data_IF_764869524651
#
_entry.id   IF_764869524651
#
_cell.length_a   1.000
_cell.length_b   1.000
_cell.length_c   1.000
_cell.angle_alpha   90.00
_cell.angle_beta   90.00
_cell.angle_gamma   90.00
#
_symmetry.space_group_name_H-M   'P 1'
#
loop_
_entity.id
_entity.type
_entity.pdbx_description
1 polymer ?
#
# COMPACT_ATOMS: atom_id res chain seq x y z
N UNK A 1 -13.06 13.30 -9.46
CA UNK A 1 -13.12 15.12 -9.04
C UNK A 1 -14.79 14.80 -9.07
N UNK A 2 -15.53 15.65 -8.44
CA UNK A 2 -16.83 16.29 -8.90
C UNK A 2 -17.14 17.60 -8.46
N UNK A 3 -17.59 17.98 -9.38
CA UNK A 3 -17.36 19.68 -9.69
C UNK A 3 -18.92 19.76 -9.49
N UNK A 4 -19.65 20.94 -8.93
CA UNK A 4 -21.05 21.32 -8.59
C UNK A 4 -21.26 21.64 -10.11
N UNK A 5 -22.88 22.52 -9.84
CA UNK A 5 -23.06 23.15 -11.38
C UNK A 5 -22.71 24.75 -11.47
N UNK A 6 -21.35 25.17 -10.07
CA UNK A 6 -20.79 26.12 -9.78
C UNK A 6 -19.67 25.99 -10.57
N UNK A 7 -19.27 25.52 -11.03
CA UNK A 7 -17.42 24.69 -11.14
C UNK A 7 -16.76 24.58 -9.92
N UNK A 8 -17.68 24.80 -8.68
CA UNK A 8 -16.27 24.36 -7.26
C UNK A 8 -16.42 22.33 -7.35
N UNK A 9 -15.27 22.45 -6.75
CA UNK A 9 -14.86 20.93 -6.45
C UNK A 9 -15.20 20.95 -5.25
N UNK A 10 -16.79 19.94 -5.11
CA UNK A 10 -17.03 19.50 -4.04
C UNK A 10 -16.38 17.91 -3.79
N UNK A 11 -15.51 17.22 -4.28
CA UNK A 11 -15.05 16.02 -3.97
C UNK A 11 -14.06 16.33 -4.57
N UNK A 12 -12.70 15.58 -4.78
CA UNK A 12 -11.77 14.98 -5.04
C UNK A 12 -11.69 13.19 -4.77
N UNK A 13 -12.19 12.01 -5.71
CA UNK A 13 -11.75 11.24 -5.72
C UNK A 13 -10.21 10.51 -5.92
N UNK A 14 -9.58 10.66 -5.43
CA UNK A 14 -7.94 9.96 -5.62
C UNK A 14 -8.31 8.69 -5.82
N UNK A 15 -7.29 8.01 -7.05
CA UNK A 15 -7.71 6.47 -7.74
C UNK A 15 -6.60 4.94 -6.62
N UNK A 16 -7.13 5.66 -5.19
CA UNK A 16 -6.04 4.58 -4.63
C UNK A 16 -6.83 3.71 -3.89
N UNK A 17 -6.33 2.72 -4.20
CA UNK A 17 -6.85 1.39 -3.54
C UNK A 17 -6.23 0.94 -2.47
N UNK A 18 -7.18 1.79 -1.07
CA UNK A 18 -6.56 1.11 0.12
C UNK A 18 -7.58 0.36 0.83
N UNK A 19 -7.54 -1.02 1.45
CA UNK A 19 -8.27 -1.65 1.70
C UNK A 19 -7.39 -2.07 3.42
N UNK A 20 -8.90 -2.15 4.22
CA UNK A 20 -8.47 -2.21 5.65
C UNK A 20 -9.60 -3.66 5.97
N UNK A 21 -9.60 -4.22 6.90
CA UNK A 21 -10.35 -5.29 7.47
C UNK A 21 -10.44 -6.18 8.58
N UNK A 22 -10.97 -5.86 9.12
CA UNK A 22 -11.06 -6.70 10.61
C UNK A 22 -11.00 -8.06 9.91
N UNK A 23 -10.57 -9.54 10.61
CA UNK A 23 -10.18 -10.95 10.25
C UNK A 23 -11.26 -11.35 11.56
N UNK A 24 -11.81 -12.64 11.61
CA UNK A 24 -12.86 -13.52 12.02
C UNK A 24 -11.81 -13.97 13.16
N UNK A 25 -10.94 -13.56 13.24
CA UNK A 25 -9.38 -14.50 14.53
C UNK A 25 -8.96 -12.74 15.27
N UNK A 26 -9.71 -11.98 14.92
CA UNK A 26 -9.36 -10.87 15.63
C UNK A 26 -7.77 -10.08 14.99
N UNK A 27 -7.31 -10.83 14.18
CA UNK A 27 -6.10 -9.95 13.26
C UNK A 27 -7.14 -8.86 12.28
N UNK A 28 -5.94 -7.75 12.02
CA UNK A 28 -6.33 -6.56 11.12
C UNK A 28 -5.23 -6.93 9.97
N UNK A 29 -5.72 -6.84 8.46
CA UNK A 29 -5.41 -6.98 7.29
C UNK A 29 -5.57 -5.47 6.63
N UNK A 30 -4.32 -5.48 6.07
CA UNK A 30 -4.31 -3.92 5.34
C UNK A 30 -3.75 -4.08 4.07
N UNK A 31 -3.86 -3.15 2.81
CA UNK A 31 -3.31 -3.10 1.88
C UNK A 31 -3.31 -2.15 0.83
N UNK A 32 -2.27 -1.75 0.52
CA UNK A 32 -2.18 -0.48 -0.75
C UNK A 32 -1.41 -1.35 -2.22
N UNK A 33 -2.10 -1.27 -3.47
CA UNK A 33 -2.05 -0.87 -4.28
C UNK A 33 -2.28 0.06 -5.92
N UNK A 34 -1.42 -0.70 -6.83
CA UNK A 34 -1.68 0.72 -7.92
C UNK A 34 -2.43 -0.22 -9.11
N UNK A 35 -3.39 -0.15 -10.06
CA UNK A 35 -3.81 -0.36 -10.68
C UNK A 35 -3.48 0.32 -12.52
N UNK A 36 -2.56 -0.62 -12.89
CA UNK A 36 -1.77 -0.06 -14.19
C UNK A 36 -3.42 0.09 -15.25
N UNK A 37 -3.07 1.85 -15.83
CA UNK A 37 -3.40 2.64 -16.70
C UNK A 37 -4.85 3.65 -15.90
N UNK A 38 -5.33 4.14 -16.79
CA UNK A 38 -6.11 5.08 -16.45
C UNK A 38 -7.61 4.25 -17.38
N UNK A 39 -9.02 5.67 -16.43
CA UNK A 39 -10.21 5.27 -16.51
C UNK A 39 -10.72 4.60 -16.63
N UNK A 40 -11.97 3.98 -17.18
CA UNK A 40 -13.03 3.67 -16.58
C UNK A 40 -12.83 1.78 -16.62
N UNK A 41 -11.91 0.88 -17.29
CA UNK A 41 -11.21 -0.04 -17.06
C UNK A 41 -10.61 -0.13 -16.16
N UNK A 42 -9.53 0.48 -15.57
CA UNK A 42 -8.81 0.46 -14.21
C UNK A 42 -9.74 0.90 -12.95
N UNK A 43 -10.69 1.93 -13.21
CA UNK A 43 -11.41 1.94 -12.27
C UNK A 43 -12.57 0.45 -11.47
N UNK A 44 -12.62 -0.43 -12.84
CA UNK A 44 -13.28 -1.54 -12.71
C UNK A 44 -12.81 -2.34 -12.10
N UNK A 45 -11.17 -2.63 -12.49
CA UNK A 45 -10.36 -3.65 -12.42
C UNK A 45 -10.26 -3.17 -10.50
N UNK A 46 -10.14 -1.67 -10.52
CA UNK A 46 -10.11 -1.96 -9.06
C UNK A 46 -11.43 -2.52 -8.07
N UNK A 47 -12.52 -2.02 -8.41
CA UNK A 47 -13.54 -2.55 -7.79
C UNK A 47 -13.47 -4.20 -7.98
N UNK A 48 -13.03 -4.80 -9.03
CA UNK A 48 -13.05 -6.24 -8.88
C UNK A 48 -11.83 -6.60 -7.67
N UNK A 49 -10.52 -6.10 -7.80
CA UNK A 49 -9.67 -6.03 -6.49
C UNK A 49 -10.00 -6.02 -5.37
N UNK A 50 -10.95 -5.00 -4.71
CA UNK A 50 -11.59 -4.83 -3.66
C UNK A 50 -12.41 -5.51 -3.17
N UNK A 51 -13.30 -6.20 -4.24
CA UNK A 51 -14.54 -7.28 -3.85
C UNK A 51 -13.56 -8.57 -3.63
N UNK A 52 -12.56 -9.11 -4.49
CA UNK A 52 -12.13 -10.22 -4.26
C UNK A 52 -11.44 -9.99 -3.23
N UNK A 53 -10.09 -8.98 -2.74
CA UNK A 53 -9.55 -9.13 -1.90
C UNK A 53 -10.29 -9.23 -0.12
N UNK A 54 -11.88 -8.71 -0.53
CA UNK A 54 -12.25 -8.47 0.81
C UNK A 54 -12.99 -10.00 1.31
N UNK A 55 -13.17 -10.50 -0.19
CA UNK A 55 -13.77 -12.64 -0.33
C UNK A 55 -12.83 -13.22 0.50
N UNK A 56 -11.73 -13.14 -0.36
CA UNK A 56 -10.57 -13.65 -0.37
C UNK A 56 -9.44 -13.74 1.44
N UNK A 57 -9.77 -12.19 1.88
CA UNK A 57 -9.43 -12.36 3.12
C UNK A 57 -9.61 -12.60 4.40
N UNK A 58 -10.91 -13.29 4.36
CA UNK A 58 -12.20 -13.99 5.28
C UNK A 58 -11.48 -15.26 5.27
N UNK A 59 -11.35 -16.26 4.21
CA UNK A 59 -11.12 -17.69 4.25
C UNK A 59 -9.79 -17.86 3.46
N UNK A 60 -8.88 -17.34 3.24
CA UNK A 60 -7.03 -17.51 2.86
C UNK A 60 -6.79 -17.51 4.35
N UNK A 61 -5.83 -18.82 4.01
CA UNK A 61 -4.80 -19.04 5.12
C UNK A 61 -3.19 -18.33 5.00
N UNK A 62 -3.72 -16.96 4.87
CA UNK A 62 -2.49 -16.09 4.88
C UNK A 62 -2.48 -15.07 3.45
N UNK A 63 -1.85 -14.19 3.38
CA UNK A 63 -1.41 -13.10 2.61
C UNK A 63 -1.38 -13.34 0.96
N UNK A 64 -0.03 -14.68 0.83
CA UNK A 64 0.01 -15.14 -0.40
C UNK A 64 -0.96 -15.92 -0.95
N UNK A 65 -1.78 -16.61 -0.04
CA UNK A 65 -2.77 -17.45 -0.49
C UNK A 65 -3.77 -16.69 -0.84
N UNK A 66 -4.39 -15.47 0.00
CA UNK A 66 -5.82 -14.53 -0.17
C UNK A 66 -4.83 -13.59 -1.65
N UNK A 67 -3.73 -13.23 -2.03
CA UNK A 67 -3.12 -12.98 -3.31
C UNK A 67 -3.43 -13.99 -4.71
N UNK A 68 -2.82 -15.41 -4.53
CA UNK A 68 -2.94 -15.74 -5.03
C UNK A 68 -4.79 -16.25 -5.90
N UNK A 69 -5.66 -16.42 -4.76
CA UNK A 69 -6.84 -16.64 -4.99
C UNK A 69 -7.60 -14.89 -5.74
N UNK A 70 -6.65 -13.92 -5.35
CA UNK A 70 -7.56 -12.46 -6.07
C UNK A 70 -6.69 -12.76 -7.70
N UNK A 71 -5.40 -13.19 -7.72
CA UNK A 71 -4.86 -13.30 -8.81
C UNK A 71 -5.73 -13.90 -9.48
N UNK A 72 -6.05 -15.30 -9.45
CA UNK A 72 -7.04 -16.12 -10.17
C UNK A 72 -8.30 -15.64 -10.74
N UNK A 73 -8.93 -14.46 -10.17
CA UNK A 73 -10.23 -13.96 -10.19
C UNK A 73 -10.26 -12.83 -10.81
N UNK A 74 -8.54 -12.45 -10.91
CA UNK A 74 -8.40 -10.96 -12.27
C UNK A 74 -8.03 -11.88 -13.62
N UNK A 75 -7.22 -12.77 -13.67
CA UNK A 75 -6.80 -13.26 -15.11
C UNK A 75 -7.73 -14.07 -15.37
N UNK A 76 -9.18 -14.47 -15.03
CA UNK A 76 -10.30 -15.29 -15.24
C UNK A 76 -11.41 -14.24 -16.05
N UNK A 77 -10.93 -13.07 -15.30
CA UNK A 77 -11.83 -11.85 -16.34
C UNK A 77 -11.62 -11.24 -17.18
N UNK A 78 -10.69 -11.45 -17.80
CA UNK A 78 -9.78 -11.56 -19.24
C UNK A 78 -9.70 -9.52 -19.40
N UNK A 79 -9.73 -8.94 -18.21
CA UNK A 79 -8.93 -7.56 -18.63
C UNK A 79 -7.88 -7.18 -18.86
N UNK A 80 -8.00 -6.98 -20.12
CA UNK A 80 -6.45 -7.33 -21.40
C UNK A 80 -5.57 -6.34 -20.74
N UNK A 81 -4.25 -6.67 -20.64
CA UNK A 81 -3.28 -5.72 -20.86
C UNK A 81 -3.51 -4.58 -19.54
N UNK A 82 -3.61 -5.55 -18.40
CA UNK A 82 -3.53 -4.46 -17.11
C UNK A 82 -3.56 -5.49 -15.82
N UNK A 83 -2.70 -4.71 -14.90
CA UNK A 83 -1.97 -5.42 -14.21
C UNK A 83 -2.33 -4.94 -12.70
N UNK A 84 -2.17 -5.27 -11.68
CA UNK A 84 -1.95 -4.12 -10.39
C UNK A 84 -0.83 -5.00 -9.29
N UNK A 85 0.13 -3.76 -8.93
CA UNK A 85 0.95 -3.85 -7.69
C UNK A 85 0.38 -3.66 -6.90
N UNK A 86 0.27 -4.71 -5.67
CA UNK A 86 -0.63 -4.98 -4.73
C UNK A 86 0.66 -5.46 -3.76
N UNK A 87 0.68 -4.14 -2.52
CA UNK A 87 1.20 -5.27 -0.86
C UNK A 87 -0.21 -5.31 -0.08
N UNK A 88 -0.13 -6.74 0.51
CA UNK A 88 -1.22 -7.27 1.37
C UNK A 88 -0.54 -7.74 2.35
N UNK A 89 -0.81 -7.41 3.71
CA UNK A 89 -0.24 -7.81 5.27
C UNK A 89 -1.62 -7.96 6.05
N UNK A 90 -1.49 -8.81 7.17
CA UNK A 90 -2.09 -9.29 8.33
C UNK A 90 -1.50 -9.56 9.46
N UNK A 91 -1.98 -8.03 10.45
CA UNK A 91 -1.65 -7.89 11.24
C UNK A 91 -1.80 -8.64 12.78
N UNK A 92 -1.52 -9.82 13.59
CA UNK A 92 -2.29 -10.49 14.63
C UNK A 92 -2.44 -9.38 15.83
N UNK A 93 -3.49 -9.49 16.57
CA UNK A 93 -3.10 -8.99 18.21
C UNK A 93 -1.44 -9.41 19.20
N UNK A 94 -1.25 -9.87 18.80
CA UNK A 94 0.53 -10.54 19.50
C UNK A 94 1.41 -9.72 18.57
N UNK A 95 1.43 -8.91 17.62
CA UNK A 95 2.14 -8.14 16.87
C UNK A 95 2.95 -8.83 15.47
N UNK A 96 2.42 -10.21 15.07
CA UNK A 96 3.26 -10.86 13.89
C UNK A 96 2.67 -10.62 12.97
N UNK A 97 3.51 -9.66 11.99
CA UNK A 97 3.05 -9.51 10.96
C UNK A 97 3.36 -10.35 9.56
N UNK A 98 2.16 -11.02 8.71
CA UNK A 98 2.41 -11.76 7.88
C UNK A 98 1.70 -10.71 6.58
N UNK A 99 2.97 -10.88 5.34
CA UNK A 99 2.78 -10.08 4.25
C UNK A 99 3.21 -10.54 3.02
N UNK A 100 2.99 -10.60 1.93
CA UNK A 100 2.95 -10.50 0.54
C UNK A 100 2.90 -9.23 -0.47
N UNK A 101 4.07 -8.94 -0.51
CA UNK A 101 4.00 -8.37 -2.03
C UNK A 101 4.23 -8.56 -3.17
N UNK A 102 2.90 -8.15 -3.96
CA UNK A 102 2.71 -8.65 -5.46
C UNK A 102 3.08 -7.45 -6.36
N UNK A 103 5.08 -7.19 -6.65
CA UNK A 103 5.31 -6.05 -7.51
C UNK A 103 4.83 -4.76 -6.89
N UNK A 104 5.08 -3.93 -5.89
CA UNK A 104 4.02 -2.99 -5.54
C UNK A 104 5.85 -2.23 -4.80
N UNK A 105 5.76 -1.09 -4.51
CA UNK A 105 7.12 -0.60 -3.51
C UNK A 105 6.95 -1.09 -2.63
N UNK A 106 8.55 -1.51 -2.29
CA UNK A 106 8.39 -2.39 -1.19
C UNK A 106 8.62 -1.37 0.36
N UNK A 107 7.46 -1.69 1.56
CA UNK A 107 6.97 -0.96 2.47
C UNK A 107 8.26 -0.88 3.20
N UNK A 108 8.46 -0.03 4.32
CA UNK A 108 9.80 0.08 5.24
C UNK A 108 8.75 -0.16 6.79
N UNK A 109 9.36 -1.37 7.52
CA UNK A 109 9.13 -1.68 8.42
C UNK A 109 10.23 -0.44 9.47
N UNK A 110 9.66 -0.11 10.51
CA UNK A 110 10.32 0.97 11.17
C UNK A 110 10.57 0.72 12.41
N UNK A 111 11.32 0.12 13.43
CA UNK A 111 11.50 -0.37 14.76
C UNK A 111 12.64 0.10 15.33
N UNK A 112 12.27 -0.16 17.01
CA UNK A 112 13.68 0.03 17.64
C UNK A 112 15.18 -0.76 17.14
N UNK A 113 14.70 -1.79 15.57
CA UNK A 113 16.33 -2.58 15.66
C UNK A 113 16.66 -1.34 13.97
N UNK A 114 16.15 -0.46 13.97
CA UNK A 114 16.23 -0.15 12.53
C UNK A 114 15.02 0.11 11.41
N UNK A 115 15.03 0.02 10.35
CA UNK A 115 14.31 0.12 9.41
C UNK A 115 14.79 -1.17 8.60
N UNK A 116 13.70 -1.72 8.14
CA UNK A 116 13.46 -2.93 7.31
C UNK A 116 13.03 -3.12 5.66
N UNK A 117 13.17 -3.20 4.89
CA UNK A 117 12.06 -3.48 3.86
C UNK A 117 11.67 -5.05 3.46
N UNK A 118 10.24 -4.63 3.38
CA UNK A 118 9.10 -5.68 3.52
C UNK A 118 9.06 -6.18 1.44
N UNK A 119 10.29 -6.84 1.32
CA UNK A 119 10.15 -7.11 -0.14
C UNK A 119 9.69 -8.65 -0.54
N UNK A 120 9.38 -9.62 0.59
CA UNK A 120 8.55 -10.66 0.14
C UNK A 120 7.44 -10.79 -0.88
N UNK A 121 7.63 -11.42 -1.47
CA UNK A 121 6.27 -12.24 -2.33
C UNK A 121 6.56 -12.42 -3.72
N UNK A 122 5.87 -11.73 -4.92
CA UNK A 122 6.47 -12.04 -6.43
C UNK A 122 5.86 -11.02 -7.26
N UNK A 123 5.62 -11.46 -8.62
CA UNK A 123 5.26 -10.14 -9.70
C UNK A 123 3.70 -9.67 -9.33
N UNK A 124 3.16 -8.75 -10.37
CA UNK A 124 1.92 -7.86 -9.90
C UNK A 124 1.30 -9.07 -10.44
N UNK A 125 -0.37 -8.83 -9.66
CA UNK A 125 -1.48 -9.34 -10.19
C UNK A 125 -2.08 -9.22 -11.35
N UNK A 126 -3.01 -10.44 -12.25
CA UNK A 126 -3.51 -10.08 -13.04
C UNK A 126 -2.39 -10.23 -14.60
N UNK A 127 -1.68 -10.71 -14.26
CA UNK A 127 -0.51 -10.97 -15.73
C UNK A 127 -0.13 -12.26 -16.08
N UNK A 128 -0.21 -13.42 -14.80
CA UNK A 128 -0.09 -14.78 -15.10
C UNK A 128 -1.17 -15.88 -14.24
N UNK A 129 -1.59 -16.78 -14.66
CA UNK A 129 -2.03 -17.77 -13.83
C UNK A 129 -1.78 -19.52 -14.07
N UNK A 130 -0.81 -19.87 -12.98
CA UNK A 130 -0.30 -19.13 -11.74
C UNK A 130 0.74 -18.62 -11.44
N UNK A 131 0.60 -17.54 -10.65
CA UNK A 131 1.44 -16.79 -10.17
C UNK A 131 2.18 -17.21 -9.24
N UNK A 132 3.53 -17.44 -8.59
CA UNK A 132 4.30 -17.64 -7.42
C UNK A 132 4.42 -16.61 -6.49
N UNK A 133 3.37 -16.88 -5.38
CA UNK A 133 3.24 -15.48 -4.53
C UNK A 133 4.13 -16.51 -3.14
N UNK A 134 5.27 -15.60 -2.35
CA UNK A 134 6.00 -15.97 -0.90
C UNK A 134 5.54 -15.02 0.04
N UNK A 135 5.27 -16.01 0.91
CA UNK A 135 5.16 -14.84 2.24
C UNK A 135 6.36 -14.28 2.83
N UNK A 136 5.78 -13.37 3.75
CA UNK A 136 7.06 -12.87 4.68
C UNK A 136 6.55 -12.85 5.89
N UNK A 137 7.15 -13.09 6.90
CA UNK A 137 6.80 -12.70 8.78
C UNK A 137 7.50 -12.09 8.81
N UNK A 138 7.42 -11.56 10.01
CA UNK A 138 8.02 -9.93 10.88
C UNK A 138 7.31 -10.25 12.17
N UNK A 139 7.95 -9.85 13.03
CA UNK A 139 7.07 -9.43 14.50
C UNK A 139 7.87 -8.23 14.44
N UNK A 140 6.58 -7.63 14.90
CA UNK A 140 6.36 -5.97 15.31
C UNK A 140 6.13 -6.00 16.61
N UNK A 141 7.26 -4.95 17.92
CA UNK A 141 7.06 -4.77 19.25
C UNK A 141 6.05 -3.50 18.60
N UNK A 142 5.39 -3.24 20.06
CA UNK A 142 4.73 -1.67 20.29
C UNK A 142 5.62 -0.70 20.00
N UNK A 143 5.04 0.50 19.42
CA UNK A 143 5.72 1.54 19.02
C UNK A 143 6.34 1.22 17.74
N UNK A 144 6.33 0.03 17.15
CA UNK A 144 6.95 -0.21 15.87
C UNK A 144 5.61 0.03 14.07
N UNK A 145 6.28 0.57 13.46
CA UNK A 145 5.32 0.74 12.39
C UNK A 145 5.91 0.50 10.68
N UNK A 146 4.55 -0.14 10.48
CA UNK A 146 4.88 0.00 8.84
C UNK A 146 4.31 1.06 8.15
N UNK A 147 5.58 1.84 6.91
CA UNK A 147 5.09 2.65 6.09
C UNK A 147 4.90 2.09 4.21
N UNK A 148 3.80 2.06 4.00
CA UNK A 148 3.28 1.78 2.84
C UNK A 148 3.11 2.88 1.97
N UNK A 149 3.52 2.87 0.40
CA UNK A 149 3.01 4.22 -0.27
C UNK A 149 3.70 4.21 -1.50
N UNK A 150 2.55 4.66 -2.32
CA UNK A 150 2.48 5.01 -4.02
C UNK A 150 4.34 5.35 -4.39
N UNK A 151 4.27 4.61 -6.09
CA UNK A 151 5.22 5.20 -6.72
C UNK A 151 5.32 7.19 -6.38
N UNK A 152 3.96 7.42 -6.74
CA UNK A 152 4.03 9.01 -6.25
C UNK A 152 4.59 9.78 -5.43
N UNK A 153 5.27 8.88 -4.44
CA UNK A 153 6.07 9.44 -3.32
C UNK A 153 7.37 9.22 -3.70
N UNK A 154 7.89 8.10 -4.21
CA UNK A 154 8.97 7.95 -4.49
C UNK A 154 9.46 8.49 -5.76
N UNK A 155 8.92 8.72 -6.83
CA UNK A 155 9.14 9.39 -8.12
C UNK A 155 8.39 10.87 -7.71
N UNK A 156 8.66 11.52 -6.71
CA UNK A 156 7.76 12.96 -6.69
C UNK A 156 9.16 13.75 -7.25
N UNK A 157 9.06 14.30 -8.44
CA UNK A 157 9.70 15.29 -8.60
C UNK A 157 10.27 16.92 -8.01
N UNK A 158 11.54 17.07 -7.91
CA UNK A 158 11.73 18.36 -7.62
C UNK A 158 11.80 19.44 -9.24
N UNK A 159 12.19 20.59 -8.88
CA UNK A 159 12.26 21.86 -10.36
C UNK A 159 13.54 21.42 -11.53
N UNK A 160 14.77 20.64 -10.70
CA UNK A 160 15.48 20.53 -11.45
C UNK A 160 15.54 18.58 -12.00
N UNK A 161 14.29 17.71 -11.78
CA UNK A 161 13.82 17.09 -12.09
C UNK A 161 14.37 15.72 -11.53
N UNK A 162 14.94 15.79 -10.56
CA UNK A 162 15.46 14.47 -9.42
C UNK A 162 13.83 14.14 -8.53
N UNK A 163 14.12 12.85 -8.15
CA UNK A 163 12.96 12.05 -7.96
C UNK A 163 13.68 11.98 -6.66
N UNK A 164 12.49 11.95 -5.59
CA UNK A 164 12.64 11.92 -4.30
C UNK A 164 13.24 10.36 -3.69
N UNK A 165 13.41 9.31 -4.04
CA UNK A 165 13.61 8.03 -4.55
C UNK A 165 13.77 7.66 -2.04
N UNK A 166 13.86 6.26 -2.65
CA UNK A 166 13.93 5.27 -1.34
C UNK A 166 14.68 6.29 -0.02
N UNK A 167 15.97 6.51 -0.87
CA UNK A 167 16.83 7.25 0.35
C UNK A 167 16.03 8.14 1.08
N UNK A 168 15.71 9.09 0.57
CA UNK A 168 15.05 10.44 1.14
C UNK A 168 13.71 9.78 1.68
N UNK A 169 13.04 9.08 1.59
CA UNK A 169 11.70 8.25 2.41
C UNK A 169 12.15 7.96 3.39
N UNK A 170 13.70 7.20 3.64
CA UNK A 170 13.93 6.74 4.64
C UNK A 170 14.72 7.60 5.80
N UNK A 171 15.10 8.31 4.93
CA UNK A 171 15.56 9.70 5.89
C UNK A 171 14.21 10.43 6.80
N UNK A 172 13.29 10.33 6.06
CA UNK A 172 11.63 11.29 6.76
C UNK A 172 11.41 10.34 7.58
N UNK A 173 11.50 8.78 7.74
CA UNK A 173 10.92 7.74 8.52
C UNK A 173 11.84 7.12 9.32
N UNK A 174 12.69 7.90 9.89
CA UNK A 174 14.19 7.69 11.19
C UNK A 174 13.35 7.29 12.59
N UNK A 175 11.78 6.81 12.54
CA UNK A 175 11.93 6.31 13.99
C UNK A 175 11.39 7.18 14.97
N UNK A 176 12.02 9.08 15.03
CA UNK A 176 11.97 9.24 15.97
C UNK A 176 10.62 10.16 16.25
N UNK A 177 9.45 9.26 15.42
CA UNK A 177 7.78 9.61 15.54
C UNK A 177 7.44 8.32 16.67
N UNK A 178 6.38 8.83 17.41
CA UNK A 178 5.99 8.21 18.46
C UNK A 178 4.51 7.73 18.15
N UNK A 179 4.05 7.98 17.41
CA UNK A 179 2.74 7.80 16.32
C UNK A 179 2.80 7.89 15.32
N UNK A 180 1.51 6.69 14.09
CA UNK A 180 1.14 7.30 12.58
C UNK A 180 1.23 8.68 12.14
N UNK A 181 0.65 9.13 12.79
CA UNK A 181 -0.19 10.50 12.42
C UNK A 181 0.91 11.38 12.11
N UNK A 182 2.05 11.87 13.09
CA UNK A 182 3.31 12.60 13.21
C UNK A 182 4.12 11.72 11.94
N UNK A 183 4.28 10.30 11.50
CA UNK A 183 5.33 9.87 11.01
C UNK A 183 4.80 10.09 9.46
N UNK A 184 3.44 10.35 9.29
CA UNK A 184 2.92 10.10 7.51
C UNK A 184 2.48 11.78 7.89
N UNK A 185 3.09 13.30 8.56
CA UNK A 185 3.02 14.31 8.44
C UNK A 185 4.98 14.47 8.53
N UNK A 186 5.64 13.57 8.75
CA UNK A 186 6.67 14.04 8.55
C UNK A 186 7.27 13.92 6.86
N UNK A 187 6.47 12.45 6.28
CA UNK A 187 6.92 11.88 5.17
C UNK A 187 6.50 13.13 4.55
N UNK A 188 4.33 13.38 4.54
CA UNK A 188 4.37 14.44 3.49
C UNK A 188 5.14 15.76 3.57
N UNK A 189 5.43 16.31 4.50
CA UNK A 189 6.55 17.37 4.36
C UNK A 189 7.71 17.46 4.04
N UNK A 190 8.45 16.17 3.87
CA UNK A 190 9.61 15.95 3.45
C UNK A 190 9.69 15.97 2.02
N UNK A 191 8.30 15.41 1.09
CA UNK A 191 7.67 15.16 -0.18
C UNK A 191 7.73 16.48 -0.36
N UNK A 192 6.73 17.38 0.21
CA UNK A 192 6.29 19.15 -0.05
C UNK A 192 7.44 19.89 -0.11
N UNK A 193 8.14 19.63 0.66
CA UNK A 193 9.63 20.26 0.85
C UNK A 193 10.77 20.03 -0.03
N UNK A 194 10.75 19.04 -0.80
CA UNK A 194 11.55 18.55 -2.19
C UNK A 194 11.12 18.77 -2.86
N UNK A 195 10.02 18.92 -3.10
CA UNK A 195 9.48 19.35 -4.58
C UNK A 195 9.22 20.57 -5.35
N UNK A 196 9.16 21.34 -3.68
CA UNK A 196 9.00 23.05 -3.69
C UNK A 196 7.83 23.64 -4.74
N UNK A 197 6.86 22.86 -5.06
CA UNK A 197 6.22 23.59 -5.62
C UNK A 197 6.18 22.62 -6.96
N UNK A 198 6.77 22.15 -7.70
CA UNK A 198 6.82 22.05 -8.71
C UNK A 198 5.56 20.90 -9.18
N UNK A 199 4.96 20.62 -10.26
CA UNK A 199 3.64 20.00 -10.47
C UNK A 199 3.88 18.76 -9.98
N UNK A 200 2.84 18.17 -9.67
CA UNK A 200 2.69 16.59 -9.13
C UNK A 200 2.78 15.60 -9.99
N UNK A 201 2.90 14.25 -10.52
CA UNK A 201 3.24 14.08 -11.81
C UNK A 201 2.33 12.50 -11.35
N UNK A 202 2.12 12.26 -10.54
CA UNK A 202 1.05 10.94 -10.12
C UNK A 202 0.64 11.43 -8.83
N UNK A 203 -0.33 10.33 -8.14
CA UNK A 203 -1.27 10.51 -7.17
C UNK A 203 -0.37 9.76 -6.03
N UNK A 204 0.36 10.62 -4.58
CA UNK A 204 0.84 10.55 -3.80
C UNK A 204 -0.01 9.98 -2.49
N UNK A 205 0.25 8.91 -2.35
CA UNK A 205 -0.59 7.94 -0.94
C UNK A 205 0.71 7.47 -0.10
N UNK A 206 -0.05 7.64 1.01
CA UNK A 206 0.97 6.94 2.25
C UNK A 206 0.16 6.36 3.13
N UNK A 207 0.23 5.47 3.63
CA UNK A 207 -0.58 4.20 4.48
C UNK A 207 0.34 4.42 5.83
N UNK A 208 0.30 4.36 7.15
CA UNK A 208 1.38 4.05 8.10
C UNK A 208 0.40 3.42 8.98
N UNK A 209 0.24 1.96 9.19
CA UNK A 209 -0.01 1.09 10.47
C UNK A 209 0.91 0.71 11.80
N UNK A 210 0.39 1.41 12.82
CA UNK A 210 1.31 1.22 13.97
C UNK A 210 0.42 -0.17 14.65
N UNK A 211 1.48 -0.78 14.86
CA UNK A 211 1.36 -1.69 16.60
C UNK A 211 1.69 -0.87 17.97
N UNK A 212 0.64 -1.03 18.87
CA UNK A 212 0.43 -0.41 19.74
C UNK A 212 0.55 -1.49 20.90
N UNK A 213 0.45 -2.73 20.91
CA UNK A 213 0.80 -3.98 21.73
C UNK A 213 -0.83 -4.20 21.97
N UNK A 214 -1.05 -5.28 22.70
CA UNK A 214 -2.79 -5.45 23.73
C UNK A 214 -2.70 -4.67 24.89
N UNK A 215 -3.89 -4.01 24.84
CA UNK A 215 -4.56 -2.92 25.70
C UNK A 215 -4.87 -4.25 26.48
N UNK A 216 -4.36 -4.20 28.21
CA UNK A 216 -4.91 -5.43 28.89
C UNK A 216 -5.87 -4.34 29.66
#
# INVERSE_FOLDING_TARGET
MHIDATGTVQAIYRKIHLFDVDLPDGSFGFALGDVSGKGPPAALLGALLQGSLAAQSITAAGPAKTLSGVNSALVHRGIEARFVTLFYAVLSATGELSYCNAGHNPPFLVGRNGIQRLETGGMPLGLFDPTPLDQGTVTMEPGDFVVTFSDGVSEAMNAEGEEFEDERIQSSIDGSAHDAQTQLEHLFSSVKTFTAGAAQNDDVTVLVVSYRGITT
#
